data_IF_887187957923
#
_entry.id   IF_887187957923
#
_cell.length_a   1.000
_cell.length_b   1.000
_cell.length_c   1.000
_cell.angle_alpha   90.00
_cell.angle_beta   90.00
_cell.angle_gamma   90.00
#
_symmetry.space_group_name_H-M   'P 1'
#
loop_
_entity.id
_entity.type
_entity.pdbx_description
1 polymer ?
#
# COMPACT_ATOMS: atom_id res chain seq x y z
N UNK A 1 2.74 1.18 15.80
CA UNK A 1 3.28 -0.31 15.20
C UNK A 1 2.07 -1.29 15.87
N UNK A 2 1.66 -2.10 14.80
CA UNK A 2 0.72 -3.27 15.03
C UNK A 2 0.87 -4.70 14.32
N UNK A 3 0.93 -5.35 15.15
CA UNK A 3 1.42 -6.32 14.22
C UNK A 3 0.09 -7.30 14.15
N UNK A 4 0.10 -8.27 12.76
CA UNK A 4 -1.43 -8.36 12.21
C UNK A 4 -1.27 -9.95 11.94
N UNK A 5 -2.22 -10.80 11.85
CA UNK A 5 -1.91 -12.30 11.38
C UNK A 5 -3.30 -12.55 11.02
N UNK A 6 -3.38 -12.37 9.77
CA UNK A 6 -4.86 -13.02 9.06
C UNK A 6 -5.51 -13.12 7.99
N UNK A 7 -6.47 -13.11 7.17
CA UNK A 7 -6.52 -13.60 6.13
C UNK A 7 -6.92 -12.41 5.33
N UNK A 8 -7.92 -11.53 5.87
CA UNK A 8 -8.14 -9.62 5.03
C UNK A 8 -7.68 -9.06 6.04
N UNK A 9 -7.06 -8.05 5.75
CA UNK A 9 -6.69 -6.67 6.03
C UNK A 9 -7.43 -5.32 5.62
N UNK A 10 -8.47 -4.50 6.10
CA UNK A 10 -9.01 -3.24 5.40
C UNK A 10 -8.33 -2.08 6.38
N UNK A 11 -6.92 -1.10 5.45
CA UNK A 11 -6.62 -0.16 6.19
C UNK A 11 -6.68 1.08 5.40
N UNK A 12 -7.64 1.81 6.32
CA UNK A 12 -7.91 3.15 6.14
C UNK A 12 -6.89 4.54 6.85
N UNK A 13 -6.43 5.10 6.00
CA UNK A 13 -6.07 6.55 6.23
C UNK A 13 -6.79 7.66 6.06
N UNK A 14 -6.98 8.66 6.72
CA UNK A 14 -7.78 10.08 6.48
C UNK A 14 -6.84 11.08 7.07
N UNK A 15 -6.83 11.96 6.47
CA UNK A 15 -5.65 13.26 6.96
C UNK A 15 -4.13 12.74 6.95
N UNK A 16 -3.71 13.26 7.97
CA UNK A 16 -2.23 13.28 8.03
C UNK A 16 -1.61 12.17 8.76
N UNK A 17 -2.33 10.55 9.10
CA UNK A 17 -1.90 9.66 9.51
C UNK A 17 -0.79 9.02 9.36
N UNK A 18 -0.12 8.27 10.13
CA UNK A 18 1.15 7.43 9.80
C UNK A 18 0.51 6.33 10.47
N UNK A 19 0.50 4.91 9.92
CA UNK A 19 0.23 3.78 10.48
C UNK A 19 1.49 3.01 10.00
N UNK A 20 2.12 1.96 10.98
CA UNK A 20 3.20 1.00 10.38
C UNK A 20 2.33 -0.72 11.36
N UNK A 21 2.48 -1.37 9.98
CA UNK A 21 2.24 -2.66 10.35
C UNK A 21 3.30 -3.33 10.10
N UNK A 22 2.92 -4.48 10.74
CA UNK A 22 3.79 -5.84 10.64
C UNK A 22 2.91 -7.14 10.70
N UNK A 23 3.69 -8.10 10.22
CA UNK A 23 3.11 -9.46 10.09
C UNK A 23 2.78 -10.39 9.01
N UNK A 24 1.77 -11.00 8.82
CA UNK A 24 1.13 -11.68 7.70
C UNK A 24 -0.30 -11.62 7.43
N UNK A 25 -0.88 -11.15 6.05
CA UNK A 25 -1.89 -11.13 5.29
C UNK A 25 -2.17 -11.59 3.76
N UNK A 26 -3.32 -12.38 3.96
CA UNK A 26 -3.33 -12.60 2.02
C UNK A 26 -4.31 -11.30 1.78
N UNK A 27 -4.58 -10.69 1.93
CA UNK A 27 -5.42 -9.82 1.22
C UNK A 27 -5.12 -8.71 2.03
N UNK A 28 -4.52 -7.24 1.82
CA UNK A 28 -4.76 -5.78 2.02
C UNK A 28 -5.63 -4.71 1.11
N UNK A 29 -6.76 -4.10 1.75
CA UNK A 29 -6.89 -3.34 0.97
C UNK A 29 -7.04 -1.84 1.69
N UNK A 30 -5.97 -1.12 0.99
CA UNK A 30 -5.46 -0.03 1.56
C UNK A 30 -6.19 1.33 0.97
N UNK A 31 -6.71 2.03 1.89
CA UNK A 31 -7.25 3.12 1.27
C UNK A 31 -6.51 4.61 2.04
N UNK A 32 -5.55 5.34 1.23
CA UNK A 32 -5.00 6.64 2.08
C UNK A 32 -5.64 7.89 1.18
N UNK A 33 -6.18 8.83 1.75
CA UNK A 33 -6.70 9.96 1.40
C UNK A 33 -5.92 11.17 2.51
N UNK A 34 -5.49 11.55 1.47
CA UNK A 34 -4.45 13.09 2.21
C UNK A 34 -2.95 13.22 2.10
N UNK A 35 -2.55 13.40 3.15
CA UNK A 35 -1.07 13.17 3.15
C UNK A 35 -0.52 12.69 4.25
N UNK A 36 -1.01 11.31 4.90
CA UNK A 36 -0.84 10.32 5.43
C UNK A 36 0.37 9.65 5.12
N UNK A 37 1.12 8.78 5.76
CA UNK A 37 2.06 7.56 5.23
C UNK A 37 1.50 6.30 5.88
N UNK A 38 1.67 5.48 4.91
CA UNK A 38 1.45 3.63 5.41
C UNK A 38 2.86 2.90 5.31
N UNK A 39 3.44 2.51 6.44
CA UNK A 39 4.66 1.62 6.29
C UNK A 39 4.44 0.09 7.19
N UNK A 40 4.23 -0.44 5.74
CA UNK A 40 4.03 -1.79 5.91
C UNK A 40 5.36 -3.09 5.27
N UNK A 41 5.97 -2.76 5.07
CA UNK A 41 7.40 -3.03 4.53
C UNK A 41 7.04 -4.39 5.18
N UNK A 42 7.35 -4.83 6.68
CA UNK A 42 7.55 -5.78 7.40
C UNK A 42 6.30 -6.56 7.50
N UNK A 43 5.29 -6.13 6.68
CA UNK A 43 4.17 -7.35 6.50
C UNK A 43 4.01 -7.93 5.26
N UNK A 44 3.74 -9.28 4.99
CA UNK A 44 3.99 -9.84 4.26
C UNK A 44 2.20 -10.13 3.65
N UNK A 45 2.50 -9.58 2.15
CA UNK A 45 0.82 -9.78 2.23
C UNK A 45 1.02 -10.78 0.52
N UNK A 46 -0.20 -11.23 0.23
CA UNK A 46 -0.07 -11.99 -0.89
C UNK A 46 -0.93 -11.20 -2.56
N UNK A 47 -1.85 -10.86 -1.64
CA UNK A 47 -2.60 -9.61 -2.73
C UNK A 47 -2.78 -8.52 -2.03
N UNK A 48 -2.78 -6.84 -3.08
CA UNK A 48 -2.89 -5.60 -2.33
C UNK A 48 -3.61 -4.97 -3.47
N UNK A 49 -4.64 -4.19 -2.92
CA UNK A 49 -5.12 -3.25 -3.71
C UNK A 49 -5.36 -1.79 -3.20
N UNK A 50 -4.31 -1.14 -3.54
CA UNK A 50 -3.76 0.45 -2.67
C UNK A 50 -4.26 1.44 -3.21
N UNK A 51 -5.59 2.33 -3.08
CA UNK A 51 -5.92 3.40 -3.65
C UNK A 51 -5.59 4.56 -2.80
N UNK A 52 -4.58 5.63 -3.19
CA UNK A 52 -3.67 6.18 -2.78
C UNK A 52 -4.50 8.00 -3.41
N UNK A 53 -5.11 8.53 -2.66
CA UNK A 53 -6.05 10.03 -3.24
C UNK A 53 -5.09 11.04 -2.47
N UNK A 54 -4.25 11.85 -3.03
CA UNK A 54 -3.67 13.04 -2.14
C UNK A 54 -2.40 13.09 -3.21
N UNK A 55 -1.18 13.34 -1.69
CA UNK A 55 0.26 13.32 -1.58
C UNK A 55 0.89 12.69 -0.90
N UNK A 56 0.15 11.41 -0.46
CA UNK A 56 0.63 10.56 1.17
C UNK A 56 1.59 9.41 0.37
N UNK A 57 2.26 8.72 1.22
CA UNK A 57 2.85 7.68 0.42
C UNK A 57 2.67 6.12 1.07
N UNK A 58 2.73 5.23 0.72
CA UNK A 58 2.41 3.87 1.08
C UNK A 58 3.47 2.56 0.46
N UNK A 59 4.02 2.24 1.83
CA UNK A 59 5.17 1.35 1.29
C UNK A 59 4.61 -0.29 1.80
N UNK A 60 4.51 -1.07 1.07
CA UNK A 60 3.72 -2.15 0.90
C UNK A 60 4.68 -3.73 0.52
N UNK A 61 4.69 -4.98 0.97
CA UNK A 61 5.58 -6.06 0.41
C UNK A 61 4.40 -7.19 0.44
N UNK A 62 4.64 -7.41 -0.99
CA UNK A 62 3.69 -8.00 -1.97
C UNK A 62 4.52 -9.00 -2.70
N UNK A 63 3.88 -10.50 -2.37
CA UNK A 63 4.56 -11.50 -2.94
C UNK A 63 3.41 -12.41 -3.95
N UNK A 64 2.94 -12.18 -4.84
CA UNK A 64 1.76 -12.47 -5.69
C UNK A 64 0.98 -10.95 -6.61
N UNK A 65 -0.10 -9.93 -6.04
CA UNK A 65 -0.98 -9.82 -6.89
C UNK A 65 -1.08 -8.53 -6.53
N UNK A 66 -0.37 -7.24 -7.08
CA UNK A 66 -0.35 -5.63 -6.63
C UNK A 66 -1.54 -5.07 -7.81
N UNK A 67 -2.39 -4.36 -7.13
CA UNK A 67 -3.20 -3.70 -8.04
C UNK A 67 -3.42 -1.94 -7.38
N UNK A 68 -2.51 -0.75 -7.53
CA UNK A 68 -2.44 -0.24 -7.27
C UNK A 68 -2.28 1.34 -8.16
N UNK A 69 -3.44 1.94 -7.27
CA UNK A 69 -4.19 2.98 -8.09
C UNK A 69 -4.01 4.82 -7.28
N UNK A 70 -3.20 5.79 -8.18
CA UNK A 70 -2.73 6.77 -7.55
C UNK A 70 -3.75 7.92 -7.85
N UNK A 71 -4.23 8.99 -7.05
CA UNK A 71 -4.71 10.05 -7.76
C UNK A 71 -3.86 11.12 -7.09
N UNK A 72 -3.91 12.33 -7.97
CA UNK A 72 -2.70 13.26 -7.34
C UNK A 72 -1.51 13.03 -7.23
N UNK A 73 -0.64 13.22 -6.20
CA UNK A 73 0.79 13.10 -6.34
C UNK A 73 1.56 12.28 -5.50
N UNK A 74 0.47 11.51 -4.85
CA UNK A 74 1.29 10.14 -4.17
C UNK A 74 2.05 9.90 -4.93
N UNK A 75 2.85 8.69 -3.81
CA UNK A 75 3.83 7.68 -4.09
C UNK A 75 3.28 6.27 -3.46
N UNK A 76 3.68 5.09 -4.15
CA UNK A 76 3.51 3.37 -4.34
C UNK A 76 4.76 3.30 -4.08
N UNK A 77 4.90 2.60 -2.88
CA UNK A 77 6.52 1.47 -3.04
C UNK A 77 6.02 0.52 -2.38
N UNK A 78 6.72 -0.41 -3.47
CA UNK A 78 6.35 -1.90 -3.52
C UNK A 78 7.75 -3.21 -3.63
N UNK A 79 8.03 -4.05 -2.35
CA UNK A 79 8.75 -4.43 -2.67
C UNK A 79 7.99 -6.23 -2.43
N UNK A 80 9.16 -7.60 -2.59
CA UNK A 80 8.55 -8.93 -2.76
C UNK A 80 8.49 -9.24 -4.13
N UNK A 81 8.35 -10.57 -4.73
CA UNK A 81 8.04 -11.19 -5.03
C UNK A 81 6.77 -10.64 -6.03
N UNK A 82 6.32 -9.97 -6.20
CA UNK A 82 5.15 -9.51 -7.04
C UNK A 82 5.21 -10.16 -8.54
N UNK A 83 4.19 -10.85 -8.50
CA UNK A 83 4.23 -11.44 -10.44
C UNK A 83 2.94 -10.57 -10.90
N UNK A 84 1.76 -10.08 -10.64
CA UNK A 84 1.09 -9.33 -11.44
C UNK A 84 1.15 -7.83 -10.83
N UNK A 85 1.39 -6.79 -11.47
CA UNK A 85 1.07 -5.73 -11.08
C UNK A 85 0.33 -4.76 -12.10
N UNK A 86 -0.64 -4.17 -11.76
CA UNK A 86 -1.78 -3.37 -12.26
C UNK A 86 -1.39 -2.00 -11.78
N UNK A 87 -0.85 -0.95 -12.10
CA UNK A 87 -0.96 0.29 -11.93
C UNK A 87 -1.35 1.48 -12.73
N UNK A 88 -1.92 2.17 -12.17
CA UNK A 88 -2.61 3.21 -12.48
C UNK A 88 -2.85 4.61 -11.65
N UNK A 89 -2.17 5.55 -12.01
CA UNK A 89 -2.06 6.93 -12.16
C UNK A 89 -2.35 8.29 -12.97
N UNK A 90 -3.24 8.78 -12.15
CA UNK A 90 -4.13 9.66 -12.09
C UNK A 90 -3.43 11.39 -11.39
N UNK A 91 -2.84 11.86 -12.74
CA UNK A 91 -1.75 13.09 -11.72
C UNK A 91 -0.10 12.58 -12.08
N UNK A 92 0.12 13.46 -10.63
CA UNK A 92 2.20 13.50 -11.02
C UNK A 92 2.55 12.34 -10.03
N UNK A 93 1.42 11.55 -9.84
CA UNK A 93 2.10 10.67 -8.46
C UNK A 93 2.82 9.28 -9.50
N UNK A 94 3.29 8.46 -8.52
CA UNK A 94 4.24 7.42 -9.15
C UNK A 94 3.81 6.06 -8.07
N UNK A 95 4.37 4.74 -9.14
CA UNK A 95 4.16 3.74 -8.46
C UNK A 95 5.44 2.79 -8.56
N UNK A 96 6.69 2.51 -7.88
CA UNK A 96 7.79 2.41 -8.22
C UNK A 96 7.93 1.08 -7.09
N UNK A 97 8.64 0.59 -7.92
CA UNK A 97 9.75 -1.51 -7.02
C UNK A 97 10.71 -0.64 -6.14
N UNK A 98 10.47 -0.80 -4.48
CA UNK A 98 11.44 -0.86 -3.75
C UNK A 98 12.45 -1.79 -3.88
N UNK A 99 14.11 -1.48 -4.08
CA UNK A 99 14.57 -3.39 -3.84
C UNK A 99 14.92 -3.44 -2.82
#
# INVERSE_FOLDING_TARGET
>A
EVDIKGETLNTNISGSGNINLKGYANTNHISLSGTGSLHAFDMTLEKVEAKVSGSGNCEINVSDDLKGEVFGSGNISHKGSTKRVTKKVYGNGNIQRAY
#
